data_IF_304694534080
#
_entry.id   IF_304694534080
#
_cell.length_a   1.000
_cell.length_b   1.000
_cell.length_c   1.000
_cell.angle_alpha   90.00
_cell.angle_beta   90.00
_cell.angle_gamma   90.00
#
_symmetry.space_group_name_H-M   'P 1'
#
loop_
_entity.id
_entity.type
_entity.pdbx_description
1 polymer ?
#
# COMPACT_ATOMS: atom_id res chain seq x y z
N UNK A 1 9.68 7.08 -17.91
CA UNK A 1 9.30 6.12 -17.06
C UNK A 1 7.88 6.94 -16.25
N UNK A 2 7.21 5.38 -16.20
CA UNK A 2 5.91 5.79 -16.02
C UNK A 2 5.86 6.47 -14.41
N UNK A 3 5.37 6.56 -13.61
CA UNK A 3 4.74 6.88 -12.18
C UNK A 3 3.56 6.91 -11.54
N UNK A 4 3.15 5.85 -10.68
CA UNK A 4 1.71 5.99 -10.02
C UNK A 4 1.44 6.33 -8.94
N UNK A 5 0.49 6.44 -8.39
CA UNK A 5 0.05 7.66 -6.97
C UNK A 5 -0.56 6.29 -6.07
N UNK A 6 -0.52 5.76 -5.22
CA UNK A 6 -1.14 4.49 -3.97
C UNK A 6 -2.06 5.70 -3.58
N UNK A 7 -3.23 5.56 -3.07
CA UNK A 7 -3.90 6.61 -2.17
C UNK A 7 -4.17 5.66 -1.16
N UNK A 8 -4.11 5.87 -0.16
CA UNK A 8 -4.72 5.29 1.72
C UNK A 8 -5.23 6.24 2.13
N UNK A 9 -6.37 6.01 2.53
CA UNK A 9 -6.91 6.28 4.10
C UNK A 9 -6.52 6.63 5.35
N UNK A 10 -6.94 6.08 6.04
CA UNK A 10 -6.68 5.59 7.38
C UNK A 10 -6.06 4.66 8.11
N UNK A 11 -6.40 3.80 7.56
CA UNK A 11 -5.30 2.12 7.08
C UNK A 11 -5.37 1.85 6.18
N UNK A 12 -5.17 0.68 6.11
CA UNK A 12 -5.51 -0.53 4.91
C UNK A 12 -5.00 -1.51 5.41
N UNK A 13 -5.50 -2.69 3.94
CA UNK A 13 -5.10 -4.16 4.96
C UNK A 13 -3.81 -4.35 3.95
N UNK A 14 -2.93 -4.61 4.33
CA UNK A 14 -1.78 -5.38 3.79
C UNK A 14 -1.27 -5.93 2.84
N UNK A 15 -2.26 -6.79 2.04
CA UNK A 15 -1.82 -7.23 1.06
C UNK A 15 -2.24 -6.59 -0.15
N UNK A 16 -3.52 -5.33 -0.12
CA UNK A 16 -3.67 -4.20 -0.64
C UNK A 16 -2.91 -3.18 -1.20
N UNK A 17 -2.03 -2.95 -0.08
CA UNK A 17 -0.85 -2.09 -0.28
C UNK A 17 0.72 -2.47 -0.90
N UNK A 18 0.56 -3.46 0.40
CA UNK A 18 1.86 -4.06 -0.13
C UNK A 18 2.50 -5.41 -1.65
N UNK A 19 1.65 -5.46 -2.18
CA UNK A 19 1.60 -6.45 -3.34
C UNK A 19 1.19 -5.31 -4.63
N UNK A 20 0.65 -4.12 -5.01
CA UNK A 20 0.92 -3.45 -5.98
C UNK A 20 1.81 -2.51 -5.77
N UNK A 21 2.49 -2.10 -4.44
CA UNK A 21 3.62 -1.59 -3.94
C UNK A 21 4.47 -2.06 -4.74
N UNK A 22 4.87 -3.20 -4.24
CA UNK A 22 6.47 -4.20 -4.74
C UNK A 22 6.78 -4.80 -6.20
N UNK A 23 5.34 -4.65 -6.71
CA UNK A 23 4.69 -5.47 -8.40
C UNK A 23 5.51 -3.88 -9.64
N UNK A 24 4.83 -2.80 -8.90
CA UNK A 24 5.30 -1.54 -9.59
C UNK A 24 6.37 -1.44 -9.48
N UNK A 25 7.17 -1.62 -7.95
CA UNK A 25 8.67 -1.14 -7.90
C UNK A 25 9.52 -2.28 -8.87
N UNK A 26 9.13 -3.41 -8.74
CA UNK A 26 9.98 -4.71 -9.52
C UNK A 26 10.15 -4.45 -10.83
N UNK A 27 8.76 -4.09 -11.59
CA UNK A 27 8.45 -3.46 -12.92
C UNK A 27 9.38 -1.83 -13.00
N UNK A 28 10.44 -1.39 -12.44
CA UNK A 28 10.54 0.25 -12.27
C UNK A 28 10.11 1.08 -12.61
N UNK A 29 9.09 1.33 -11.97
CA UNK A 29 8.00 1.84 -11.91
C UNK A 29 8.31 3.10 -11.07
N UNK A 30 8.30 4.58 -10.73
CA UNK A 30 7.98 5.16 -9.87
C UNK A 30 6.68 5.47 -8.73
N UNK A 31 6.68 4.92 -7.55
CA UNK A 31 5.56 4.70 -6.69
C UNK A 31 5.10 5.65 -5.88
N UNK A 32 4.63 6.85 -5.40
CA UNK A 32 4.03 7.33 -4.43
C UNK A 32 3.28 7.21 -3.92
N UNK A 33 3.40 7.11 -2.44
CA UNK A 33 2.49 6.66 -1.63
C UNK A 33 1.94 8.18 -0.75
N UNK A 34 0.18 8.28 -1.12
CA UNK A 34 0.01 9.35 -0.13
C UNK A 34 -1.33 9.03 0.05
N UNK A 35 -1.70 9.82 1.53
CA UNK A 35 -2.99 9.59 2.42
C UNK A 35 -3.30 11.38 2.70
N UNK A 36 -4.87 11.68 3.11
CA UNK A 36 -5.04 13.00 2.98
C UNK A 36 -4.06 13.87 4.23
N UNK A 37 -3.31 13.23 5.10
CA UNK A 37 -2.22 14.05 5.85
C UNK A 37 -1.24 13.10 6.35
N UNK A 38 0.14 13.95 6.38
CA UNK A 38 1.40 12.80 6.59
C UNK A 38 0.95 12.30 7.78
N UNK A 39 1.39 10.90 7.46
CA UNK A 39 1.18 10.05 8.58
C UNK A 39 2.07 9.05 8.57
N UNK A 40 1.91 8.06 9.64
CA UNK A 40 2.08 6.34 9.94
C UNK A 40 0.65 5.88 9.72
N UNK A 41 0.52 5.31 8.82
CA UNK A 41 -0.35 4.64 8.43
C UNK A 41 -0.87 2.89 8.84
N UNK A 42 -1.09 2.54 9.60
CA UNK A 42 -1.44 1.10 10.44
C UNK A 42 -2.12 -0.07 9.22
N UNK A 43 -1.21 -1.13 9.06
CA UNK A 43 -1.99 -2.36 8.23
C UNK A 43 -2.77 -2.89 9.26
N UNK A 44 -3.54 -3.78 8.41
CA UNK A 44 -4.21 -4.93 9.15
C UNK A 44 -4.40 -6.02 8.38
N UNK A 45 -4.21 -7.35 8.99
CA UNK A 45 -4.09 -8.25 8.06
C UNK A 45 -5.30 -8.66 8.85
N UNK A 46 -6.36 -9.41 7.80
CA UNK A 46 -7.69 -10.28 8.07
C UNK A 46 -6.85 -11.69 7.92
N UNK A 47 -6.71 -12.14 9.10
CA UNK A 47 -6.79 -13.71 9.21
C UNK A 47 -8.38 -13.87 9.74
N UNK A 48 -8.78 -15.19 9.27
CA UNK A 48 -10.01 -16.36 9.56
C UNK A 48 -9.44 -17.48 9.67
N UNK A 49 -8.21 -17.68 9.71
CA UNK A 49 -8.12 -19.34 10.53
C UNK A 49 -8.51 -19.18 11.87
N UNK A 50 -8.71 -19.90 12.46
CA UNK A 50 -8.89 -20.17 14.49
C UNK A 50 -7.32 -20.14 14.60
N UNK A 51 -6.72 -19.40 15.24
CA UNK A 51 -5.22 -19.60 15.94
C UNK A 51 -4.99 -20.89 16.77
#
# INVERSE_FOLDING_TARGET
MPKVLIVAGDGVEAQEIFYPYWRLKEAGIDVIVAAPSKKTIFTVIHDFEPG
#
